data_IF_548340985338
#
_entry.id   IF_548340985338
#
_cell.length_a   1.000
_cell.length_b   1.000
_cell.length_c   1.000
_cell.angle_alpha   90.00
_cell.angle_beta   90.00
_cell.angle_gamma   90.00
#
_symmetry.space_group_name_H-M   'P 1'
#
loop_
_entity.id
_entity.type
_entity.pdbx_description
1 polymer ?
#
# COMPACT_ATOMS: atom_id res chain seq x y z
N UNK A 1 -6.33 -4.83 7.97
CA UNK A 1 -5.67 -4.24 7.20
C UNK A 1 -5.47 -3.70 6.12
N UNK A 2 -6.25 -4.58 4.91
CA UNK A 2 -6.42 -4.08 3.49
C UNK A 2 -7.48 -2.72 3.57
N UNK A 3 -8.44 -2.46 4.41
CA UNK A 3 -9.72 -2.25 4.58
C UNK A 3 -8.76 -0.61 4.57
N UNK A 4 -8.03 -0.61 5.63
CA UNK A 4 -6.94 0.49 6.13
C UNK A 4 -6.53 1.58 5.16
N UNK A 5 -5.65 0.69 4.44
CA UNK A 5 -4.60 0.63 3.08
C UNK A 5 -5.46 1.30 2.08
N UNK A 6 -6.72 0.74 1.72
CA UNK A 6 -7.62 1.13 0.63
C UNK A 6 -8.33 2.36 0.48
N UNK A 7 -8.77 2.29 1.89
CA UNK A 7 -9.23 3.86 2.29
C UNK A 7 -8.42 4.86 2.38
N UNK A 8 -7.17 4.54 2.93
CA UNK A 8 -5.88 5.73 2.77
C UNK A 8 -5.57 6.01 1.06
N UNK A 9 -5.68 5.05 0.47
CA UNK A 9 -5.31 5.21 -1.02
C UNK A 9 -6.42 5.79 -1.74
N UNK A 10 -7.95 5.63 -1.56
CA UNK A 10 -8.74 6.01 -2.24
C UNK A 10 -8.58 7.38 -2.12
N UNK A 11 -8.37 8.14 -0.74
CA UNK A 11 -8.23 9.30 -0.42
C UNK A 11 -7.49 10.30 -1.37
N UNK A 12 -6.27 9.39 -1.28
CA UNK A 12 -4.98 10.46 -2.01
C UNK A 12 -5.09 10.02 -3.95
N UNK A 13 -5.53 9.57 -4.55
CA UNK A 13 -5.77 9.10 -5.69
C UNK A 13 -7.15 10.35 -6.54
N UNK A 14 -6.68 10.85 -8.06
CA UNK A 14 -7.57 10.69 -8.26
C UNK A 14 -8.74 10.05 -9.40
N UNK A 15 -7.79 9.08 -9.27
CA UNK A 15 -8.62 7.60 -10.82
C UNK A 15 -8.94 6.58 -9.72
N UNK A 16 -9.78 6.75 -8.62
CA UNK A 16 -10.24 5.53 -8.02
C UNK A 16 -10.56 4.28 -8.54
N UNK A 17 -11.29 4.31 -9.92
CA UNK A 17 -11.13 3.23 -10.38
C UNK A 17 -9.85 2.27 -10.57
N UNK A 18 -8.95 2.68 -10.93
CA UNK A 18 -7.60 2.03 -11.09
C UNK A 18 -6.79 1.57 -10.31
N UNK A 19 -7.39 1.93 -8.87
CA UNK A 19 -7.05 1.71 -7.69
C UNK A 19 -6.89 -0.42 -7.79
N UNK A 20 -5.67 -1.00 -7.26
CA UNK A 20 -6.26 -1.87 -7.20
C UNK A 20 -4.80 -2.82 -6.17
N UNK A 21 -5.59 -3.65 -4.93
CA UNK A 21 -4.64 -3.87 -4.15
C UNK A 21 -5.00 -5.34 -3.49
N UNK A 22 -3.66 -6.14 -3.66
CA UNK A 22 -3.26 -7.40 -3.82
C UNK A 22 -3.31 -7.85 -2.11
N UNK A 23 -3.48 -8.54 -1.59
CA UNK A 23 -2.53 -9.11 -0.51
C UNK A 23 -2.45 -10.32 -0.61
N UNK A 24 -0.95 -10.38 -0.54
CA UNK A 24 0.06 -11.57 -0.58
C UNK A 24 0.60 -11.72 1.11
N UNK A 25 0.50 -12.96 1.45
CA UNK A 25 0.33 -13.75 2.68
C UNK A 25 1.71 -14.90 2.65
N UNK A 26 2.79 -14.67 2.86
CA UNK A 26 4.04 -15.53 3.02
C UNK A 26 3.95 -16.45 3.42
N UNK A 27 3.53 -17.79 2.58
CA UNK A 27 3.23 -19.40 2.85
C UNK A 27 3.94 -19.92 4.08
N UNK A 28 4.98 -19.47 4.22
CA UNK A 28 6.21 -19.93 5.23
C UNK A 28 6.02 -19.43 6.74
N UNK A 29 5.17 -18.07 6.08
CA UNK A 29 5.04 -17.03 7.47
C UNK A 29 4.08 -16.23 7.06
N UNK A 30 3.06 -16.70 7.77
CA UNK A 30 1.26 -15.89 7.81
C UNK A 30 1.49 -14.67 8.40
N UNK A 31 2.69 -14.34 9.15
CA UNK A 31 2.46 -12.93 9.84
C UNK A 31 3.30 -11.94 9.34
N UNK A 32 3.89 -12.87 7.93
CA UNK A 32 4.32 -11.28 6.87
C UNK A 32 3.32 -11.87 6.05
N UNK A 33 3.04 -10.11 5.65
CA UNK A 33 1.90 -9.88 4.53
C UNK A 33 2.87 -8.86 3.87
N UNK A 34 2.41 -8.82 2.34
CA UNK A 34 2.90 -7.81 1.09
C UNK A 34 1.66 -7.82 0.89
N UNK A 35 1.53 -6.12 0.78
CA UNK A 35 -0.04 -5.43 -0.32
C UNK A 35 1.22 -5.25 -1.40
N UNK A 36 0.53 -5.67 -2.49
CA UNK A 36 0.62 -5.01 -3.53
C UNK A 36 -0.10 -4.05 -4.41
N UNK A 37 0.37 -3.15 -5.00
CA UNK A 37 -0.58 -2.01 -4.95
C UNK A 37 -0.23 -1.79 -6.37
N UNK A 38 -1.55 -0.96 -7.12
CA UNK A 38 -1.56 -0.44 -8.68
C UNK A 38 -2.81 0.46 -8.58
N UNK A 39 -2.32 2.02 -8.65
CA UNK A 39 -2.87 3.17 -8.97
C UNK A 39 -2.78 3.34 -10.04
N UNK A 40 -3.57 4.27 -11.21
CA UNK A 40 -3.22 5.11 -12.24
C UNK A 40 -1.80 5.84 -12.35
N UNK A 41 -1.09 5.78 -13.68
CA UNK A 41 0.14 6.49 -13.78
C UNK A 41 0.31 7.66 -13.16
N UNK A 42 -0.56 8.41 -13.54
CA UNK A 42 -0.25 9.77 -12.70
C UNK A 42 -0.42 9.67 -11.48
N UNK A 43 -1.09 8.94 -10.46
CA UNK A 43 -1.84 9.29 -9.20
C UNK A 43 -0.46 8.46 -8.97
N UNK A 44 0.40 7.42 -9.25
CA UNK A 44 1.58 6.63 -8.69
C UNK A 44 2.51 7.77 -8.79
N UNK A 45 2.61 8.32 -9.73
CA UNK A 45 3.85 9.68 -9.57
C UNK A 45 4.19 10.41 -8.45
N UNK A 46 2.62 10.47 -8.04
CA UNK A 46 2.61 11.61 -7.07
C UNK A 46 2.60 11.21 -5.42
N UNK A 47 2.33 9.45 -5.27
CA UNK A 47 2.19 9.26 -4.36
C UNK A 47 4.15 8.95 -4.17
N UNK A 48 4.86 8.32 -5.14
CA UNK A 48 6.23 8.06 -5.37
C UNK A 48 7.15 9.25 -5.31
N UNK A 49 6.70 10.30 -5.86
CA UNK A 49 6.86 11.78 -6.31
C UNK A 49 7.48 12.43 -5.18
N UNK A 50 8.08 13.62 -5.27
CA UNK A 50 8.75 14.05 -3.40
C UNK A 50 9.86 13.21 -2.58
N UNK A 51 10.87 12.51 -3.23
CA UNK A 51 11.63 11.48 -2.36
C UNK A 51 11.07 10.37 -1.99
N UNK A 52 9.68 10.30 -2.30
CA UNK A 52 8.71 9.06 -1.86
C UNK A 52 8.35 9.18 -0.60
N UNK A 53 7.77 10.52 0.20
CA UNK A 53 7.52 11.03 1.48
C UNK A 53 5.76 10.24 1.75
N UNK A 54 5.15 10.69 0.56
CA UNK A 54 3.68 9.81 0.68
C UNK A 54 4.07 8.69 0.62
N UNK A 55 4.70 7.53 -0.06
CA UNK A 55 4.88 6.17 0.10
C UNK A 55 5.07 5.93 1.72
N UNK A 56 6.38 6.39 2.21
CA UNK A 56 6.75 6.07 3.12
C UNK A 56 5.96 6.89 4.13
N UNK A 57 4.99 7.45 4.27
CA UNK A 57 4.04 8.07 5.20
C UNK A 57 2.93 6.66 5.39
N UNK A 58 2.67 6.35 4.27
CA UNK A 58 1.94 4.62 3.89
C UNK A 58 2.36 3.73 4.81
N UNK A 59 3.44 3.83 4.42
CA UNK A 59 4.33 2.49 5.18
C UNK A 59 4.19 2.68 6.66
N UNK A 60 4.41 3.64 7.11
CA UNK A 60 4.66 3.94 8.55
C UNK A 60 3.49 3.54 9.08
N UNK A 61 2.05 4.09 8.27
CA UNK A 61 0.88 3.87 9.08
C UNK A 61 0.72 2.21 9.46
N UNK A 62 0.78 1.76 8.18
CA UNK A 62 0.45 0.45 8.16
C UNK A 62 1.33 -0.36 8.95
N UNK A 63 2.36 -0.03 8.91
CA UNK A 63 3.28 -0.79 9.85
C UNK A 63 2.80 -0.78 11.56
N UNK A 64 2.62 0.70 11.43
CA UNK A 64 1.49 0.76 13.21
C UNK A 64 0.65 0.03 13.34
N UNK A 65 -0.39 0.01 12.28
CA UNK A 65 -1.84 -1.14 12.48
C UNK A 65 -1.68 -2.49 12.07
N UNK A 66 -0.23 -3.36 11.43
CA UNK A 66 0.42 -4.63 11.39
C UNK A 66 1.02 -4.57 12.70
N UNK A 67 1.35 -3.80 13.94
CA UNK A 67 1.96 -4.70 15.26
C UNK A 67 0.32 -4.84 16.30
N UNK A 68 -0.72 -4.03 15.78
CA UNK A 68 -1.83 -4.59 16.79
C UNK A 68 -1.92 -5.83 16.24
N UNK A 69 -1.78 -6.24 14.97
CA UNK A 69 -2.51 -7.96 14.41
C UNK A 69 -1.21 -8.48 14.94
N UNK A 70 -0.09 -8.64 15.57
CA UNK A 70 0.89 -9.09 15.36
C UNK A 70 1.38 -9.52 14.03
N UNK A 71 1.45 -8.61 13.33
CA UNK A 71 1.71 -9.08 11.53
C UNK A 71 3.15 -8.06 11.18
N UNK A 72 3.91 -8.49 10.50
CA UNK A 72 4.68 -7.19 9.50
C UNK A 72 3.76 -7.22 8.37
N UNK A 73 4.10 -6.13 8.01
CA UNK A 73 3.68 -5.62 6.72
C UNK A 73 4.58 -5.07 5.62
N UNK A 74 4.36 -5.47 4.01
CA UNK A 74 5.37 -4.73 3.37
C UNK A 74 4.06 -3.93 2.27
N UNK A 75 4.33 -2.93 1.86
CA UNK A 75 3.91 -2.13 0.74
C UNK A 75 4.64 -2.08 -0.40
N UNK A 76 4.48 -2.93 -2.07
CA UNK A 76 4.71 -2.79 -3.20
C UNK A 76 4.11 -1.67 -3.96
N UNK A 77 4.80 -0.82 -4.51
CA UNK A 77 3.79 0.04 -5.53
C UNK A 77 4.19 -0.39 -6.54
N UNK A 78 3.12 -1.06 -7.54
CA UNK A 78 3.51 -1.93 -9.00
C UNK A 78 3.36 -0.40 -10.20
N UNK A 79 4.73 -0.27 -10.72
CA UNK A 79 4.11 0.00 -11.94
C UNK A 79 3.42 -0.49 -12.81
N UNK A 80 2.76 0.91 -13.21
CA UNK A 80 1.54 0.33 -14.62
C UNK A 80 1.97 1.33 -15.57
N UNK A 81 2.45 0.28 -16.45
CA UNK A 81 3.05 0.51 -17.80
C UNK A 81 2.05 0.92 -18.87
#
# INVERSE_FOLDING_TARGET
MKDILETIILHLVDNKEAVNITEVTNPENEKNVTFEMKVAKNDMGRIIGKQGRVAKSIRTVMKSVAVKDRKKVDIEFIDVD
#
